data_IF_320778211585
#
_entry.id   IF_320778211585
#
_cell.length_a   1.000
_cell.length_b   1.000
_cell.length_c   1.000
_cell.angle_alpha   90.00
_cell.angle_beta   90.00
_cell.angle_gamma   90.00
#
_symmetry.space_group_name_H-M   'P 1'
#
loop_
_entity.id
_entity.type
_entity.pdbx_description
1 polymer ?
#
# COMPACT_ATOMS: atom_id res chain seq x y z
N UNK A 1 -28.41 -2.12 25.73
CA UNK A 1 -28.97 -0.45 25.59
C UNK A 1 -28.62 0.53 24.68
N UNK A 2 -29.11 1.15 23.97
CA UNK A 2 -28.33 2.38 23.59
C UNK A 2 -28.59 3.85 24.17
N UNK A 3 -27.79 4.19 24.31
CA UNK A 3 -27.66 5.76 24.70
C UNK A 3 -27.52 6.86 23.69
N UNK A 4 -28.21 7.35 23.52
CA UNK A 4 -28.81 8.52 22.93
C UNK A 4 -28.18 9.90 23.23
N UNK A 5 -27.34 10.51 22.90
CA UNK A 5 -26.83 12.13 23.37
C UNK A 5 -26.92 13.17 22.52
N UNK A 6 -26.90 14.04 22.64
CA UNK A 6 -26.99 15.77 22.23
C UNK A 6 -25.90 16.12 22.64
N UNK A 7 -25.33 16.97 21.60
CA UNK A 7 -24.19 18.38 21.77
C UNK A 7 -24.87 19.24 22.63
N UNK A 8 -24.15 19.75 23.31
CA UNK A 8 -24.84 21.68 23.74
C UNK A 8 -24.84 22.69 22.23
N UNK A 9 -24.27 22.49 21.60
CA UNK A 9 -23.62 23.19 20.13
C UNK A 9 -24.83 22.80 19.27
N UNK A 10 -25.75 21.69 18.80
CA UNK A 10 -26.85 21.06 18.59
C UNK A 10 -28.14 21.81 19.23
N UNK A 11 -28.29 21.92 20.32
CA UNK A 11 -28.97 22.66 21.18
C UNK A 11 -29.17 24.27 20.75
N UNK A 12 -28.26 24.76 21.16
CA UNK A 12 -28.02 26.22 20.86
C UNK A 12 -28.21 26.47 19.14
N UNK A 13 -27.68 25.73 18.06
CA UNK A 13 -27.98 26.18 16.63
C UNK A 13 -29.65 25.53 16.54
N UNK A 14 -30.41 24.63 17.15
CA UNK A 14 -31.46 24.57 17.06
C UNK A 14 -32.41 25.55 17.52
N UNK A 15 -31.82 26.27 18.95
CA UNK A 15 -32.42 27.58 19.70
C UNK A 15 -32.49 28.58 18.55
N UNK A 16 -31.53 28.95 17.92
CA UNK A 16 -31.27 29.91 17.07
C UNK A 16 -31.94 29.72 15.46
N UNK A 17 -32.16 28.67 15.31
CA UNK A 17 -32.96 28.27 13.78
C UNK A 17 -34.76 28.92 14.18
N UNK A 18 -34.95 28.76 15.70
CA UNK A 18 -36.29 29.32 16.46
C UNK A 18 -37.14 28.46 16.08
N UNK A 19 -38.70 29.12 15.75
CA UNK A 19 -40.01 28.25 15.86
C UNK A 19 -40.43 26.78 14.57
N UNK A 20 -39.27 27.20 13.16
CA UNK A 20 -39.51 26.06 12.63
C UNK A 20 -39.12 24.97 13.01
N UNK A 21 -38.29 24.76 14.15
CA UNK A 21 -37.45 23.78 14.33
C UNK A 21 -38.39 23.06 16.26
N UNK A 22 -38.66 23.84 16.69
CA UNK A 22 -39.32 23.68 17.98
C UNK A 22 -39.33 22.57 18.52
N UNK A 23 -40.22 21.34 17.87
CA UNK A 23 -40.47 20.38 18.04
C UNK A 23 -39.31 19.69 18.00
N UNK A 24 -37.90 19.65 17.04
CA UNK A 24 -37.05 18.95 17.66
C UNK A 24 -36.16 19.21 18.72
N UNK A 25 -36.31 20.70 18.82
CA UNK A 25 -35.49 21.58 20.12
C UNK A 25 -35.99 20.51 21.41
N UNK A 26 -37.30 20.47 21.29
CA UNK A 26 -37.79 19.99 22.63
C UNK A 26 -37.29 18.12 22.85
N UNK A 27 -37.51 17.30 21.74
CA UNK A 27 -37.14 16.16 21.37
C UNK A 27 -35.99 16.42 22.13
N UNK A 28 -34.86 17.13 21.73
CA UNK A 28 -33.74 16.94 21.97
C UNK A 28 -32.92 17.16 23.66
N UNK A 29 -33.80 18.48 23.60
CA UNK A 29 -33.78 18.22 25.20
C UNK A 29 -34.35 17.37 26.33
N UNK A 30 -35.09 16.22 25.99
CA UNK A 30 -34.88 15.28 26.64
C UNK A 30 -33.80 14.04 26.72
N UNK A 31 -32.79 13.89 25.73
CA UNK A 31 -31.68 13.15 26.00
C UNK A 31 -30.57 14.02 26.77
N UNK A 32 -29.60 13.15 26.64
CA UNK A 32 -28.50 13.58 27.93
C UNK A 32 -27.62 13.94 26.95
N UNK A 33 -27.20 15.39 27.24
CA UNK A 33 -26.53 16.37 26.67
C UNK A 33 -25.00 16.02 27.22
N UNK A 34 -23.90 15.95 26.34
CA UNK A 34 -22.93 15.38 25.61
C UNK A 34 -22.06 16.87 25.97
N UNK A 35 -21.10 17.15 26.58
CA UNK A 35 -20.11 18.10 26.82
C UNK A 35 -19.15 18.42 25.37
N UNK A 36 -19.25 18.95 24.96
CA UNK A 36 -18.18 19.13 23.57
C UNK A 36 -17.34 19.80 23.98
N UNK A 37 -15.48 19.03 23.23
CA UNK A 37 -14.39 19.53 24.01
C UNK A 37 -13.71 20.88 23.41
N UNK A 38 -14.39 21.72 22.85
CA UNK A 38 -14.49 22.92 22.28
C UNK A 38 -15.22 24.24 22.65
N UNK A 39 -14.07 24.95 23.19
CA UNK A 39 -14.79 27.43 23.58
C UNK A 39 -14.07 27.60 22.74
N UNK A 40 -14.93 28.46 21.58
CA UNK A 40 -16.35 28.92 22.29
C UNK A 40 -17.19 27.48 21.59
N UNK A 41 -18.44 27.64 21.35
CA UNK A 41 -19.37 26.56 21.14
C UNK A 41 -19.57 27.35 19.42
N UNK A 42 -19.68 26.17 18.81
CA UNK A 42 -19.30 26.56 17.43
C UNK A 42 -21.52 25.88 16.43
N UNK A 43 -21.17 25.76 15.43
CA UNK A 43 -21.96 25.63 14.25
C UNK A 43 -22.42 23.79 14.60
N UNK A 44 -23.46 23.35 14.63
CA UNK A 44 -23.30 20.92 15.06
C UNK A 44 -22.37 20.48 14.04
N UNK A 45 -22.43 21.01 12.96
CA UNK A 45 -21.50 20.64 11.92
C UNK A 45 -19.99 20.60 12.43
N UNK A 46 -19.27 21.86 13.15
CA UNK A 46 -18.01 21.57 13.09
C UNK A 46 -17.95 21.44 14.30
N UNK A 47 -18.91 21.21 15.45
CA UNK A 47 -18.75 20.55 16.45
C UNK A 47 -18.94 19.05 16.26
N UNK A 48 -19.50 18.25 16.05
CA UNK A 48 -19.70 16.96 15.04
C UNK A 48 -18.68 16.31 14.51
N UNK A 49 -17.53 17.62 13.45
CA UNK A 49 -16.67 17.37 12.50
C UNK A 49 -15.28 16.83 13.82
N UNK A 50 -15.42 18.23 15.24
CA UNK A 50 -14.04 17.89 15.92
C UNK A 50 -14.27 16.82 17.00
N UNK A 51 -15.90 16.60 17.03
CA UNK A 51 -15.69 15.12 18.04
C UNK A 51 -15.30 14.08 17.27
N UNK A 52 -15.24 13.50 16.10
CA UNK A 52 -15.30 12.57 15.25
C UNK A 52 -13.57 12.35 15.08
N UNK A 53 -13.13 13.62 15.04
CA UNK A 53 -11.50 13.58 14.51
C UNK A 53 -10.90 13.42 16.04
N UNK A 54 -11.52 13.55 17.56
CA UNK A 54 -10.80 13.00 18.56
C UNK A 54 -10.93 11.70 19.07
N UNK A 55 -11.99 11.05 18.08
CA UNK A 55 -12.32 9.38 18.62
C UNK A 55 -11.21 8.72 18.12
N UNK A 56 -10.25 9.12 16.98
CA UNK A 56 -9.29 8.29 16.56
C UNK A 56 -8.61 7.35 17.11
N UNK A 57 -8.62 6.41 18.27
CA UNK A 57 -8.15 5.89 19.30
C UNK A 57 -9.25 4.71 19.46
N UNK A 58 -9.93 4.69 20.09
CA UNK A 58 -11.69 3.94 20.08
C UNK A 58 -12.94 4.30 19.30
N UNK A 59 -13.40 3.47 19.19
CA UNK A 59 -14.69 4.20 18.53
C UNK A 59 -15.65 4.15 19.60
N UNK A 60 -16.21 5.46 20.34
CA UNK A 60 -16.59 5.55 21.28
C UNK A 60 -18.21 6.15 20.66
N UNK A 61 -18.62 6.92 19.78
CA UNK A 61 -20.09 7.12 19.57
C UNK A 61 -20.40 6.63 17.83
N UNK A 62 -21.56 6.36 17.39
CA UNK A 62 -21.81 6.66 16.33
C UNK A 62 -22.99 8.05 16.03
N UNK A 63 -22.24 8.33 14.92
CA UNK A 63 -22.77 9.74 14.46
C UNK A 63 -24.43 9.91 13.47
N UNK A 64 -25.35 9.92 13.81
CA UNK A 64 -26.26 10.12 13.39
C UNK A 64 -26.84 11.72 12.47
N UNK A 65 -26.40 11.31 11.14
CA UNK A 65 -26.69 12.81 10.48
C UNK A 65 -27.77 12.01 9.02
N UNK A 66 -28.29 13.20 8.30
CA UNK A 66 -28.72 13.14 7.14
C UNK A 66 -28.21 13.94 6.09
N UNK A 67 -27.39 15.13 6.26
CA UNK A 67 -26.64 16.15 6.03
C UNK A 67 -25.67 15.21 5.11
N UNK A 68 -25.28 15.02 4.07
CA UNK A 68 -24.23 14.77 2.76
C UNK A 68 -22.85 15.65 3.04
N UNK A 69 -22.66 16.32 3.56
CA UNK A 69 -21.57 17.15 3.54
C UNK A 69 -20.92 16.91 4.59
N UNK A 70 -21.45 16.76 5.76
CA UNK A 70 -21.55 16.31 6.95
C UNK A 70 -20.78 14.55 7.15
N UNK A 71 -21.93 14.13 5.97
CA UNK A 71 -21.36 12.69 6.11
C UNK A 71 -19.97 12.31 5.29
N UNK A 72 -19.94 12.88 4.31
CA UNK A 72 -18.19 13.12 3.32
C UNK A 72 -17.46 13.43 4.15
N UNK A 73 -17.62 14.56 5.22
CA UNK A 73 -16.64 14.98 5.84
C UNK A 73 -16.33 13.43 6.82
N UNK A 74 -17.17 13.16 7.58
CA UNK A 74 -17.01 12.22 8.74
C UNK A 74 -16.60 10.88 8.03
N UNK A 75 -17.07 10.44 7.01
CA UNK A 75 -15.90 9.36 5.85
C UNK A 75 -14.51 9.39 5.77
N UNK A 76 -14.03 10.82 5.77
CA UNK A 76 -12.64 11.11 5.47
C UNK A 76 -11.75 10.57 7.00
N UNK A 77 -12.81 10.39 8.01
CA UNK A 77 -11.80 10.75 9.18
C UNK A 77 -12.23 8.51 9.11
N UNK A 78 -11.04 7.93 9.26
CA UNK A 78 -11.01 6.75 9.62
C UNK A 78 -11.53 6.07 10.88
N UNK A 79 -12.42 4.88 10.75
CA UNK A 79 -13.20 4.44 12.02
C UNK A 79 -14.15 5.25 12.65
N UNK A 80 -14.87 5.66 11.86
CA UNK A 80 -16.08 6.64 12.27
C UNK A 80 -17.37 5.64 11.81
N UNK A 81 -18.31 5.14 12.93
CA UNK A 81 -19.72 4.51 11.99
C UNK A 81 -20.58 6.26 11.97
N UNK A 82 -21.44 6.15 10.90
CA UNK A 82 -22.31 6.48 10.58
C UNK A 82 -23.60 5.43 10.86
N UNK A 83 -24.56 6.56 11.03
CA UNK A 83 -26.07 5.96 11.33
C UNK A 83 -27.13 7.21 10.16
N UNK A 84 -27.89 6.58 9.29
CA UNK A 84 -28.90 7.40 8.63
C UNK A 84 -30.43 6.88 8.84
N UNK A 85 -31.51 7.75 8.76
CA UNK A 85 -32.90 7.04 8.57
C UNK A 85 -33.15 6.98 7.72
N UNK A 86 -33.87 5.73 6.74
CA UNK A 86 -34.28 5.74 5.31
C UNK A 86 -34.84 4.71 5.51
N UNK A 87 -36.30 4.66 4.66
CA UNK A 87 -36.98 3.81 4.52
C UNK A 87 -37.79 3.13 5.86
N UNK A 88 -38.02 4.31 6.71
CA UNK A 88 -38.35 3.53 8.24
C UNK A 88 -37.71 3.03 8.72
N UNK A 89 -36.35 3.00 8.76
CA UNK A 89 -35.20 2.32 9.03
C UNK A 89 -34.05 3.00 9.48
N UNK A 90 -33.66 2.63 10.38
CA UNK A 90 -32.23 3.44 11.29
C UNK A 90 -31.16 2.39 10.24
N UNK A 91 -30.46 2.70 9.48
CA UNK A 91 -29.25 2.01 8.76
C UNK A 91 -27.98 2.66 9.19
N UNK A 92 -26.82 1.41 9.11
CA UNK A 92 -25.28 1.70 9.55
C UNK A 92 -24.84 2.01 8.41
N UNK A 93 -23.88 2.93 7.82
CA UNK A 93 -23.31 3.10 6.68
C UNK A 93 -22.57 1.91 6.40
N UNK A 94 -21.85 1.61 5.60
CA UNK A 94 -20.61 0.84 5.09
C UNK A 94 -19.01 1.45 5.78
N UNK A 95 -17.98 0.94 6.03
CA UNK A 95 -16.75 1.67 6.52
C UNK A 95 -16.37 1.70 5.31
N UNK A 96 -15.93 3.17 5.36
CA UNK A 96 -14.89 3.80 4.74
C UNK A 96 -14.00 3.30 4.12
N UNK A 97 -13.58 3.62 2.89
CA UNK A 97 -12.39 3.06 2.40
C UNK A 97 -11.20 3.34 3.05
N UNK A 98 -10.74 4.65 3.51
CA UNK A 98 -9.69 4.94 4.76
C UNK A 98 -10.31 4.28 5.59
N UNK A 99 -10.65 3.99 6.14
CA UNK A 99 -11.33 3.04 7.07
C UNK A 99 -10.49 1.30 6.82
N UNK A 100 -10.53 1.00 6.05
CA UNK A 100 -10.92 -0.34 5.42
C UNK A 100 -9.34 -0.25 4.98
N UNK A 101 -8.18 0.64 4.18
CA UNK A 101 -7.23 0.97 4.00
C UNK A 101 -6.15 1.24 5.31
N UNK A 102 -6.65 1.87 6.67
CA UNK A 102 -5.83 1.73 7.98
C UNK A 102 -5.76 0.09 8.34
N UNK A 103 -7.28 -0.21 8.06
CA UNK A 103 -7.21 -2.22 8.70
C UNK A 103 -6.08 -2.87 7.90
N UNK A 104 -5.88 -2.36 6.42
CA UNK A 104 -5.64 -3.65 5.47
C UNK A 104 -4.01 -3.23 5.87
N UNK A 105 -3.52 -1.95 6.30
CA UNK A 105 -1.74 -1.64 5.96
C UNK A 105 -1.78 -2.47 7.81
N UNK A 106 -0.27 -3.30 7.37
CA UNK A 106 -0.32 -4.52 8.35
C UNK A 106 0.73 -3.22 9.37
N UNK A 107 0.08 -3.46 10.31
CA UNK A 107 0.60 -2.36 11.47
C UNK A 107 2.12 -2.63 11.79
N UNK A 108 3.24 -2.32 11.40
CA UNK A 108 4.72 -3.02 11.79
C UNK A 108 5.31 -4.61 11.66
N UNK A 109 4.21 -5.24 11.79
CA UNK A 109 4.54 -6.50 11.91
C UNK A 109 5.68 -7.34 10.89
N UNK A 110 5.91 -6.55 9.71
CA UNK A 110 6.79 -6.38 9.14
C UNK A 110 8.23 -5.84 9.71
N UNK A 111 8.16 -5.05 10.29
CA UNK A 111 9.49 -4.38 10.86
C UNK A 111 9.93 -5.07 12.39
N UNK A 112 9.22 -5.04 12.88
CA UNK A 112 9.30 -6.83 14.25
C UNK A 112 9.40 -7.46 13.68
N UNK A 113 8.86 -8.67 12.66
CA UNK A 113 9.50 -9.41 12.31
C UNK A 113 10.87 -9.08 11.55
N UNK A 114 11.29 -7.97 11.49
CA UNK A 114 12.82 -8.30 10.25
C UNK A 114 13.61 -7.91 11.51
N UNK A 115 13.09 -6.90 12.25
CA UNK A 115 13.68 -6.88 14.31
C UNK A 115 14.38 -8.18 14.67
N UNK A 116 13.02 -8.50 14.59
CA UNK A 116 13.48 -10.36 15.08
C UNK A 116 13.98 -11.42 14.23
N UNK A 117 13.75 -11.32 13.44
CA UNK A 117 14.71 -12.00 12.17
C UNK A 117 16.34 -11.51 12.36
N UNK A 118 16.58 -10.48 12.44
CA UNK A 118 18.55 -9.72 12.85
C UNK A 118 18.30 -9.83 14.09
N UNK A 119 17.69 -10.08 14.93
CA UNK A 119 17.78 -10.76 16.25
C UNK A 119 18.61 -11.89 16.55
N UNK A 120 17.72 -12.97 15.56
CA UNK A 120 17.76 -14.20 15.60
C UNK A 120 18.97 -14.63 14.68
N UNK A 121 18.96 -14.30 13.69
CA UNK A 121 19.92 -14.80 12.39
C UNK A 121 21.24 -13.68 12.38
N UNK A 122 21.46 -13.04 12.63
CA UNK A 122 22.43 -12.08 12.53
C UNK A 122 22.25 -10.60 11.11
N UNK A 123 23.00 -10.12 10.77
CA UNK A 123 22.98 -9.36 9.55
C UNK A 123 22.95 -9.92 8.75
N UNK A 124 22.06 -10.39 7.58
CA UNK A 124 22.62 -10.87 6.22
C UNK A 124 23.55 -10.31 5.50
N UNK A 125 24.78 -10.61 5.51
CA UNK A 125 25.57 -10.36 5.02
C UNK A 125 25.20 -10.79 3.42
N UNK A 126 25.55 -8.96 2.88
CA UNK A 126 25.62 -8.90 1.44
C UNK A 126 26.08 -9.92 0.41
N UNK A 127 25.71 -10.47 -0.24
CA UNK A 127 26.79 -11.62 -0.88
C UNK A 127 27.59 -10.77 -1.85
N UNK A 128 29.08 -11.31 -1.46
CA UNK A 128 30.12 -10.13 -1.76
C UNK A 128 30.04 -11.11 -3.34
N UNK A 129 29.83 -9.95 -4.31
CA UNK A 129 30.16 -10.06 -5.60
C UNK A 129 31.10 -10.35 -5.96
N UNK A 130 31.25 -12.14 -5.95
CA UNK A 130 32.26 -13.05 -5.98
C UNK A 130 32.96 -12.24 -7.95
N UNK A 131 34.37 -11.90 -7.39
CA UNK A 131 35.53 -11.37 -8.32
C UNK A 131 35.34 -12.16 -9.86
N UNK A 132 34.91 -11.38 -11.01
CA UNK A 132 34.77 -12.59 -11.74
C UNK A 132 36.14 -13.21 -12.53
N UNK A 133 36.65 -14.53 -11.89
CA UNK A 133 38.14 -14.80 -12.15
C UNK A 133 38.10 -14.93 -14.02
N UNK A 134 38.98 -15.00 -14.29
CA UNK A 134 39.33 -15.14 -16.39
C UNK A 134 38.82 -16.42 -16.28
N UNK A 135 38.01 -16.82 -17.15
CA UNK A 135 37.14 -18.28 -17.39
C UNK A 135 38.19 -18.64 -18.71
N UNK A 136 39.10 -20.08 -18.03
CA UNK A 136 40.04 -20.81 -18.77
C UNK A 136 39.33 -20.85 -20.20
N UNK A 137 40.55 -20.83 -20.90
CA UNK A 137 40.31 -20.82 -22.32
C UNK A 137 39.22 -22.15 -22.58
N UNK A 138 38.34 -22.30 -23.52
CA UNK A 138 37.10 -22.57 -23.79
C UNK A 138 37.59 -24.05 -24.23
N UNK A 139 37.77 -25.60 -23.41
CA UNK A 139 37.67 -26.49 -23.86
C UNK A 139 37.51 -26.88 -25.27
N UNK A 140 36.70 -26.45 -25.72
CA UNK A 140 36.13 -26.41 -27.35
C UNK A 140 37.01 -25.82 -28.56
N UNK A 141 37.70 -24.99 -27.96
CA UNK A 141 38.38 -24.09 -28.71
C UNK A 141 40.11 -24.33 -28.61
N UNK A 142 40.66 -24.91 -27.74
CA UNK A 142 41.98 -26.04 -27.89
C UNK A 142 42.01 -27.06 -29.19
N UNK A 143 42.73 -26.80 -29.84
CA UNK A 143 42.78 -27.49 -31.15
C UNK A 143 43.73 -29.26 -30.39
N UNK A 144 43.19 -30.23 -30.25
CA UNK A 144 43.55 -31.60 -29.71
C UNK A 144 45.23 -31.63 -30.45
N UNK A 145 46.46 -31.82 -29.24
CA UNK A 145 47.45 -32.15 -29.49
C UNK A 145 47.58 -33.30 -30.46
N UNK A 146 48.42 -33.25 -31.67
CA UNK A 146 48.76 -34.01 -32.64
C UNK A 146 50.07 -35.09 -32.21
N UNK A 147 49.87 -36.17 -31.63
CA UNK A 147 51.19 -36.87 -31.75
C UNK A 147 51.45 -37.01 -33.18
N UNK A 148 52.90 -36.64 -32.81
CA UNK A 148 54.02 -36.81 -33.81
C UNK A 148 54.57 -38.35 -33.92
N UNK A 149 54.02 -39.10 -35.62
CA UNK A 149 54.56 -40.48 -35.43
C UNK A 149 55.66 -40.11 -35.53
N UNK A 150 56.76 -40.54 -35.27
CA UNK A 150 58.35 -40.58 -36.15
C UNK A 150 58.09 -41.79 -37.42
N UNK A 151 57.52 -41.41 -38.48
CA UNK A 151 57.66 -42.42 -39.42
C UNK A 151 59.02 -42.33 -39.79
N UNK A 152 59.89 -43.73 -39.67
CA UNK A 152 60.98 -43.98 -40.66
C UNK A 152 61.48 -44.02 -41.92
N UNK A 153 62.35 -43.78 -42.41
CA UNK A 153 62.72 -43.35 -43.76
C UNK A 153 62.51 -44.19 -44.90
N UNK A 154 61.87 -44.21 -45.97
CA UNK A 154 61.95 -44.67 -47.72
C UNK A 154 61.23 -43.29 -48.06
N UNK A 155 62.77 -43.34 -49.33
CA UNK A 155 62.74 -42.34 -50.35
C UNK A 155 61.69 -42.61 -51.60
N UNK A 156 61.76 -41.94 -52.78
CA UNK A 156 60.84 -40.87 -52.85
C UNK A 156 59.82 -40.98 -54.75
N UNK A 157 58.73 -41.06 -54.69
CA UNK A 157 58.47 -40.99 -56.11
C UNK A 157 57.25 -40.01 -56.54
N UNK A 158 57.64 -39.20 -57.80
CA UNK A 158 56.97 -38.51 -58.03
C UNK A 158 56.29 -37.16 -57.90
N UNK A 159 56.58 -35.79 -57.70
CA UNK A 159 55.56 -34.52 -57.94
C UNK A 159 54.53 -35.02 -58.83
N UNK A 160 53.09 -34.50 -58.08
CA UNK A 160 52.16 -33.34 -59.22
C UNK A 160 51.75 -32.61 -58.47
N UNK A 161 51.60 -31.09 -58.54
CA UNK A 161 51.13 -30.10 -57.83
C UNK A 161 49.78 -29.66 -58.55
N UNK A 162 48.90 -29.90 -57.60
CA UNK A 162 47.73 -28.68 -57.79
C UNK A 162 47.19 -27.72 -56.67
N UNK A 163 47.36 -26.53 -57.50
CA UNK A 163 46.80 -25.08 -56.49
C UNK A 163 45.65 -25.45 -55.97
N UNK A 164 45.45 -25.04 -54.51
CA UNK A 164 44.15 -24.47 -53.87
C UNK A 164 43.75 -23.41 -54.49
N UNK A 165 42.49 -23.08 -54.63
CA UNK A 165 42.10 -22.48 -54.81
C UNK A 165 41.31 -21.60 -53.84
N UNK A 166 41.57 -20.33 -53.61
CA UNK A 166 41.24 -19.15 -52.28
C UNK A 166 39.55 -18.53 -52.96
N UNK A 167 38.76 -18.87 -52.46
CA UNK A 167 37.29 -18.03 -52.73
C UNK A 167 37.03 -17.07 -51.57
N UNK A 168 37.31 -15.76 -52.12
CA UNK A 168 37.18 -14.61 -50.48
C UNK A 168 35.43 -14.80 -50.36
N UNK A 169 35.46 -14.00 -49.10
CA UNK A 169 33.67 -13.63 -48.35
C UNK A 169 33.70 -12.38 -49.36
N UNK A 170 32.41 -12.35 -49.27
CA UNK A 170 32.20 -11.22 -49.54
C UNK A 170 30.86 -10.98 -48.13
N UNK A 171 31.35 -10.18 -47.52
CA UNK A 171 30.55 -9.01 -46.91
C UNK A 171 29.19 -8.70 -47.13
N UNK A 172 27.97 -8.59 -47.07
CA UNK A 172 26.82 -7.63 -46.88
C UNK A 172 26.61 -7.62 -45.45
N UNK A 173 26.72 -5.96 -45.34
CA UNK A 173 26.42 -5.01 -44.18
C UNK A 173 24.43 -5.14 -44.81
N UNK A 174 23.59 -5.09 -44.69
CA UNK A 174 22.71 -4.05 -44.83
C UNK A 174 21.92 -3.77 -43.38
N UNK A 175 21.33 -2.27 -43.02
CA UNK A 175 20.60 -1.84 -41.97
C UNK A 175 19.65 -2.51 -41.10
#
# INVERSE_FOLDING_TARGET
>A
EVDIRVTSCVLKELEELGSALYGALHICKQFDVESCPHKPVRTAVECIKHMARRMKRRATYFFATQDNELTEALKQIPGVPILFIKYNAILIDKPSEITIQEIEKPKDQLTEINELKKAIFGEDEKPRRKRKRPKGPNPLSVKKKKKKIQLTSIQPAAKTSRKRRRKKKTESEEQ
#
